data_IF_107140960943
#
_entry.id   IF_107140960943
#
_cell.length_a   1.000
_cell.length_b   1.000
_cell.length_c   1.000
_cell.angle_alpha   90.00
_cell.angle_beta   90.00
_cell.angle_gamma   90.00
#
_symmetry.space_group_name_H-M   'P 1'
#
loop_
_entity.id
_entity.type
_entity.pdbx_description
1 polymer ?
#
# COMPACT_ATOMS: atom_id res chain seq x y z
N UNK A 1 -14.90 -5.56 -16.38
CA UNK A 1 -13.91 -4.64 -15.96
C UNK A 1 -13.87 -4.72 -14.65
N UNK A 2 -12.12 -5.22 -14.68
CA UNK A 2 -11.40 -5.63 -13.47
C UNK A 2 -11.45 -4.59 -12.02
N UNK A 3 -11.56 -5.41 -11.39
CA UNK A 3 -11.68 -4.53 -9.76
C UNK A 3 -9.91 -4.15 -9.64
N UNK A 4 -9.43 -2.83 -9.38
CA UNK A 4 -8.32 -2.66 -8.53
C UNK A 4 -8.17 -3.80 -7.51
N UNK A 5 -7.03 -4.27 -7.96
CA UNK A 5 -6.33 -5.41 -6.67
C UNK A 5 -5.29 -4.58 -5.70
N UNK A 6 -5.37 -5.27 -4.75
CA UNK A 6 -4.98 -4.80 -3.03
C UNK A 6 -4.10 -5.69 -2.09
N UNK A 7 -3.08 -5.86 -2.44
CA UNK A 7 -2.88 -6.36 -0.95
C UNK A 7 -2.25 -5.48 0.04
N UNK A 8 -2.72 -6.31 1.41
CA UNK A 8 -2.53 -5.81 2.44
C UNK A 8 -1.26 -6.23 3.21
N UNK A 9 -0.06 -5.69 3.62
CA UNK A 9 0.80 -5.75 4.59
C UNK A 9 0.91 -5.61 6.17
N UNK A 10 0.52 -6.10 6.77
CA UNK A 10 0.34 -5.84 8.73
C UNK A 10 -0.04 -6.69 9.45
N UNK A 11 0.94 -6.84 10.56
CA UNK A 11 1.20 -8.15 10.70
C UNK A 11 -0.30 -8.21 12.40
N UNK A 12 -1.07 -7.15 12.00
CA UNK A 12 -2.85 -7.03 12.90
C UNK A 12 -3.54 -8.04 12.06
N UNK A 13 -4.43 -8.94 12.72
CA UNK A 13 -5.41 -9.38 11.88
C UNK A 13 -6.50 -8.64 11.53
N UNK A 14 -6.90 -8.04 12.86
CA UNK A 14 -7.72 -6.90 12.85
C UNK A 14 -7.78 -5.73 12.00
N UNK A 15 -7.04 -5.29 12.02
CA UNK A 15 -6.53 -4.20 10.99
C UNK A 15 -6.72 -4.78 9.16
N UNK A 16 -6.19 -5.31 9.04
CA UNK A 16 -5.97 -6.21 7.72
C UNK A 16 -7.74 -6.56 7.28
N UNK A 17 -8.74 -7.14 8.09
CA UNK A 17 -9.83 -7.27 8.05
C UNK A 17 -10.77 -6.14 8.22
N UNK A 18 -10.59 -4.68 8.88
CA UNK A 18 -11.06 -3.77 8.81
C UNK A 18 -10.90 -2.92 7.43
N UNK A 19 -9.43 -3.00 6.88
CA UNK A 19 -9.21 -2.63 5.81
C UNK A 19 -9.95 -2.67 4.54
N UNK A 20 -9.56 -4.64 4.72
CA UNK A 20 -10.41 -5.69 3.70
C UNK A 20 -11.64 -5.63 3.70
N UNK A 21 -12.84 -4.82 4.62
CA UNK A 21 -14.57 -4.84 4.54
C UNK A 21 -14.64 -3.82 3.69
N UNK A 22 -13.74 -2.38 4.17
CA UNK A 22 -13.96 -1.00 3.96
C UNK A 22 -13.58 -0.92 2.51
N UNK A 23 -12.34 -1.11 1.65
CA UNK A 23 -12.01 -1.30 0.43
C UNK A 23 -13.16 -2.10 -0.33
N UNK A 24 -13.71 -3.43 -0.16
CA UNK A 24 -14.38 -3.78 -0.46
C UNK A 24 -15.86 -3.82 -1.28
N UNK A 25 -16.66 -3.54 0.02
CA UNK A 25 -17.59 -2.63 -0.24
C UNK A 25 -17.27 -1.59 -1.39
N UNK A 26 -16.61 -0.73 -1.23
CA UNK A 26 -16.42 0.07 -2.04
C UNK A 26 -15.45 0.43 -3.82
N UNK A 27 -15.54 -0.99 -4.02
CA UNK A 27 -15.53 -1.73 -5.49
C UNK A 27 -13.40 -2.18 -5.54
N UNK A 28 -13.18 -2.53 -4.47
CA UNK A 28 -11.80 -3.12 -4.76
C UNK A 28 -11.79 -4.47 -4.42
N UNK A 29 -10.46 -5.19 -4.78
CA UNK A 29 -10.64 -6.46 -4.25
C UNK A 29 -9.25 -6.74 -3.56
N UNK A 30 -8.78 -7.61 -2.13
CA UNK A 30 -7.91 -7.62 -1.67
C UNK A 30 -7.50 -8.88 -2.17
N UNK A 31 -6.70 -8.96 -2.45
CA UNK A 31 -5.87 -10.50 -3.19
C UNK A 31 -5.19 -11.18 -2.46
N UNK A 32 -4.55 -10.49 -1.27
CA UNK A 32 -3.84 -11.27 -0.36
C UNK A 32 -3.36 -10.40 0.90
N UNK A 33 -2.61 -11.25 2.12
CA UNK A 33 -2.79 -10.50 2.79
C UNK A 33 -0.83 -11.08 3.38
N UNK A 34 -0.08 -10.25 4.05
CA UNK A 34 1.31 -10.15 4.50
C UNK A 34 1.43 -9.76 5.94
N UNK A 35 1.83 -10.90 6.59
CA UNK A 35 1.73 -10.49 8.30
C UNK A 35 3.21 -9.83 8.60
N UNK A 36 4.30 -9.71 7.39
CA UNK A 36 5.90 -8.93 7.64
C UNK A 36 5.99 -8.63 6.56
N UNK A 37 7.32 -8.06 6.35
CA UNK A 37 7.73 -7.17 4.93
C UNK A 37 8.01 -7.82 3.91
N UNK A 38 8.48 -9.54 4.55
CA UNK A 38 9.57 -10.41 3.84
C UNK A 38 7.94 -11.41 2.97
N UNK A 39 7.20 -11.90 3.71
CA UNK A 39 6.04 -11.85 2.98
C UNK A 39 5.33 -11.27 1.96
N UNK A 40 4.90 -9.91 2.47
CA UNK A 40 4.80 -8.85 1.74
C UNK A 40 5.43 -8.86 0.12
N UNK A 41 6.79 -8.60 0.39
CA UNK A 41 7.61 -8.78 -0.62
C UNK A 41 7.59 -10.21 -1.96
N UNK A 42 7.55 -10.93 -1.22
CA UNK A 42 7.33 -11.99 -1.96
C UNK A 42 6.26 -12.29 -2.49
N UNK A 43 5.01 -11.81 -2.21
CA UNK A 43 3.32 -11.79 -2.71
C UNK A 43 3.70 -10.85 -3.65
N UNK A 44 4.37 -9.86 -3.57
CA UNK A 44 3.86 -8.70 -4.74
C UNK A 44 5.02 -9.36 -5.85
N UNK A 45 6.05 -10.18 -5.66
CA UNK A 45 6.49 -11.09 -7.15
C UNK A 45 5.80 -11.90 -7.43
N UNK A 46 5.33 -12.64 -6.82
CA UNK A 46 4.13 -13.89 -7.15
C UNK A 46 3.09 -13.07 -8.03
N UNK A 47 2.25 -12.49 -7.02
CA UNK A 47 1.33 -11.94 -7.75
C UNK A 47 1.29 -10.61 -8.32
N UNK A 48 0.18 -10.51 -9.48
CA UNK A 48 -0.08 -9.27 -10.18
C UNK A 48 -1.32 -7.98 -9.34
N UNK A 49 -0.24 -7.60 -8.99
CA UNK A 49 -1.40 -6.27 -7.97
C UNK A 49 -1.63 -5.17 -8.50
N UNK A 50 -2.36 -3.92 -8.18
CA UNK A 50 -2.14 -2.67 -8.11
C UNK A 50 -1.88 -1.93 -7.35
N UNK A 51 -2.29 -2.55 -5.52
CA UNK A 51 -2.04 -1.27 -4.87
C UNK A 51 -1.50 -2.16 -3.69
N UNK A 52 -0.25 -1.66 -2.67
CA UNK A 52 0.10 -2.15 -1.62
C UNK A 52 -0.30 -1.03 -0.32
N UNK A 53 -1.01 -1.78 0.36
CA UNK A 53 -1.34 -0.83 1.51
C UNK A 53 -0.37 -1.85 2.61
N UNK A 54 0.29 -0.68 3.36
CA UNK A 54 1.57 -0.87 4.29
C UNK A 54 1.92 -0.86 5.33
N UNK A 55 1.75 -1.07 6.44
CA UNK A 55 2.14 -0.64 7.65
C UNK A 55 3.83 -0.91 8.04
N UNK A 56 3.85 0.42 9.01
CA UNK A 56 5.32 0.56 8.99
C UNK A 56 6.08 -0.24 10.41
N UNK A 57 5.17 0.31 11.35
CA UNK A 57 5.94 -1.15 12.26
C UNK A 57 5.42 -2.49 12.36
N UNK A 58 5.92 -3.54 11.93
CA UNK A 58 5.77 -4.56 12.12
C UNK A 58 7.11 -5.11 12.03
N UNK A 59 6.91 -6.81 13.12
CA UNK A 59 8.51 -7.95 13.51
C UNK A 59 8.99 -7.88 11.67
N UNK A 60 10.47 -7.70 11.80
CA UNK A 60 11.37 -8.13 11.07
C UNK A 60 11.71 -6.91 10.72
N UNK A 61 12.06 -7.06 9.52
CA UNK A 61 11.94 -6.05 8.69
C UNK A 61 10.60 -5.10 8.72
N UNK A 62 11.13 -3.48 8.83
CA UNK A 62 9.92 -2.62 9.04
C UNK A 62 9.24 -1.66 7.83
N UNK A 63 7.95 -1.39 7.47
CA UNK A 63 7.31 -1.00 6.29
C UNK A 63 8.05 0.01 5.80
N UNK A 64 8.72 0.71 6.43
CA UNK A 64 9.76 1.54 5.28
C UNK A 64 11.10 0.80 4.58
N UNK A 65 11.95 -0.31 5.22
CA UNK A 65 12.52 -0.80 4.53
C UNK A 65 12.16 -1.84 3.25
N UNK A 66 10.72 -2.05 3.88
CA UNK A 66 10.06 -3.32 2.48
C UNK A 66 9.56 -2.44 1.65
N UNK A 67 8.84 -0.89 1.66
CA UNK A 67 8.99 0.02 0.71
C UNK A 67 10.13 -0.03 -0.22
N UNK A 68 11.35 0.63 0.38
CA UNK A 68 12.49 0.21 -0.06
C UNK A 68 12.75 -0.60 -1.12
N UNK A 69 12.75 -2.13 -0.32
CA UNK A 69 12.85 -2.70 -1.22
C UNK A 69 12.43 -3.21 -2.33
N UNK A 70 10.47 -2.94 -2.35
CA UNK A 70 9.56 -2.92 -3.76
C UNK A 70 10.19 -1.73 -4.30
N UNK A 71 10.62 -0.63 -4.00
CA UNK A 71 10.67 0.55 -5.55
C UNK A 71 11.90 0.44 -5.95
N UNK A 72 12.92 -0.41 -5.70
CA UNK A 72 14.13 -0.57 -6.27
C UNK A 72 13.50 -1.96 -6.98
N UNK A 73 12.65 -2.48 -6.44
CA UNK A 73 12.89 -3.95 -7.41
C UNK A 73 11.43 -3.68 -8.42
N UNK A 74 10.84 -2.70 -8.35
CA UNK A 74 9.38 -2.41 -9.54
C UNK A 74 9.38 -0.94 -9.22
N UNK A 75 9.71 0.07 -9.72
CA UNK A 75 9.88 1.33 -10.08
C UNK A 75 8.36 2.23 -9.81
N UNK A 76 7.15 1.39 -10.55
CA UNK A 76 5.96 1.49 -10.74
C UNK A 76 4.88 0.78 -9.70
N UNK A 77 5.61 0.21 -8.53
CA UNK A 77 4.78 -0.37 -7.40
C UNK A 77 4.43 1.47 -6.80
N UNK A 78 3.36 0.84 -6.76
CA UNK A 78 1.85 2.15 -5.78
C UNK A 78 1.74 1.59 -4.23
N UNK A 79 2.21 2.04 -3.50
CA UNK A 79 2.33 1.85 -2.18
C UNK A 79 1.43 2.87 -1.41
N UNK A 80 0.56 2.58 -0.43
CA UNK A 80 -0.14 3.44 0.32
C UNK A 80 0.15 2.64 1.89
N UNK A 81 1.44 3.80 2.59
CA UNK A 81 1.53 3.36 3.97
C UNK A 81 0.72 3.94 4.82
N UNK A 82 0.32 2.98 6.06
CA UNK A 82 -0.49 3.16 7.50
C UNK A 82 0.07 3.23 8.32
N UNK A 83 0.40 4.03 9.30
CA UNK A 83 1.12 4.04 10.49
C UNK A 83 0.60 5.04 12.00
N UNK A 84 0.95 4.64 12.88
CA UNK A 84 0.87 5.38 14.00
C UNK A 84 2.38 5.86 14.28
N UNK A 85 3.12 5.97 13.49
CA UNK A 85 4.23 7.24 13.37
C UNK A 85 4.03 7.85 12.17
N UNK A 86 3.13 8.88 12.67
CA UNK A 86 3.47 10.09 10.99
C UNK A 86 4.12 11.25 11.56
N UNK A 87 5.76 11.31 12.52
CA UNK A 87 6.03 12.29 12.66
C UNK A 87 7.13 12.97 11.28
N UNK A 88 7.60 14.20 11.68
CA UNK A 88 8.50 14.86 10.70
C UNK A 88 9.11 13.87 9.67
N UNK A 89 10.15 13.30 10.68
CA UNK A 89 11.25 12.62 10.13
C UNK A 89 10.76 11.06 9.92
N UNK A 90 9.66 10.73 10.27
CA UNK A 90 8.75 9.11 8.79
C UNK A 90 8.22 9.82 7.86
N UNK A 91 8.13 10.84 8.03
CA UNK A 91 7.31 11.65 6.82
C UNK A 91 8.40 11.71 5.68
N UNK A 92 9.76 12.12 6.32
CA UNK A 92 10.70 12.50 4.94
C UNK A 92 11.26 11.08 4.39
N UNK A 93 11.50 10.25 5.45
CA UNK A 93 12.17 9.01 4.57
C UNK A 93 11.41 8.66 4.20
N UNK A 94 9.63 8.15 4.30
CA UNK A 94 9.05 7.62 3.38
C UNK A 94 9.11 8.18 1.78
N UNK A 95 8.79 10.05 1.86
CA UNK A 95 9.16 10.46 0.63
C UNK A 95 10.44 10.07 -0.27
N UNK A 96 11.84 9.80 0.93
CA UNK A 96 12.64 10.13 0.07
C UNK A 96 13.10 8.78 -0.66
N UNK A 97 11.87 7.67 0.18
CA UNK A 97 12.31 6.38 -0.80
C UNK A 97 11.34 6.31 -2.02
N UNK A 98 10.35 7.32 -2.19
CA UNK A 98 9.39 7.38 -3.16
C UNK A 98 7.87 7.15 -2.53
N UNK A 99 7.53 6.67 -1.70
CA UNK A 99 6.30 6.72 -1.13
C UNK A 99 5.61 7.93 -0.95
N UNK A 100 4.43 8.03 -1.27
CA UNK A 100 3.79 9.59 -1.55
C UNK A 100 2.58 10.03 -0.79
N UNK A 101 2.06 8.54 -0.30
CA UNK A 101 1.04 8.66 0.90
C UNK A 101 1.36 7.88 1.93
N UNK A 102 1.27 8.81 3.20
CA UNK A 102 1.34 8.08 4.34
C UNK A 102 0.20 8.58 5.09
N UNK A 103 -0.86 7.60 5.94
CA UNK A 103 -2.37 7.82 6.48
C UNK A 103 -2.10 7.60 7.86
N UNK A 104 -2.07 8.76 9.00
CA UNK A 104 -2.13 7.76 10.49
C UNK A 104 -3.48 6.76 10.48
N UNK A 105 -2.69 6.25 11.55
CA UNK A 105 -3.76 5.14 12.28
C UNK A 105 -4.22 5.75 13.95
N UNK A 106 -5.47 5.56 13.89
CA UNK A 106 -6.66 5.28 13.40
C UNK A 106 -6.93 5.80 12.06
N UNK A 107 -7.59 5.19 11.63
CA UNK A 107 -7.44 6.06 9.37
C UNK A 107 -8.87 6.50 9.82
N UNK A 108 -8.90 7.31 9.10
CA UNK A 108 -10.92 7.80 8.79
C UNK A 108 -10.89 7.31 6.84
N UNK A 109 -12.16 6.55 7.38
CA UNK A 109 -12.32 5.72 6.20
C UNK A 109 -12.69 6.55 4.64
N UNK A 110 -12.66 7.99 5.04
CA UNK A 110 -13.09 8.92 3.70
C UNK A 110 -12.23 9.24 3.01
N UNK A 111 -10.69 9.72 4.26
CA UNK A 111 -9.30 9.33 3.84
C UNK A 111 -8.88 8.60 3.21
N UNK A 112 -8.77 7.30 3.64
CA UNK A 112 -8.17 6.21 3.17
C UNK A 112 -8.78 5.73 1.76
N UNK A 113 -10.00 6.07 1.66
CA UNK A 113 -10.89 5.77 0.20
C UNK A 113 -10.44 6.82 -0.71
N UNK A 114 -10.44 8.28 -0.54
CA UNK A 114 -10.18 9.13 -1.18
C UNK A 114 -8.65 9.19 -1.74
N UNK A 115 -7.40 8.46 -0.52
CA UNK A 115 -6.18 8.41 -1.26
C UNK A 115 -6.25 7.19 -2.40
N UNK A 116 -7.15 5.90 -2.42
CA UNK A 116 -6.91 5.08 -3.09
C UNK A 116 -7.50 5.65 -4.17
N UNK A 117 -8.43 6.36 -4.48
CA UNK A 117 -9.00 7.06 -5.68
C UNK A 117 -7.94 7.54 -6.63
N UNK A 118 -6.69 8.20 -5.52
CA UNK A 118 -5.89 9.45 -5.66
C UNK A 118 -5.27 8.35 -6.67
N UNK A 119 -4.79 7.22 -5.83
CA UNK A 119 -3.37 6.17 -6.61
C UNK A 119 -3.89 5.73 -7.62
N UNK A 120 -5.57 5.38 -7.75
CA UNK A 120 -5.57 4.47 -9.11
C UNK A 120 -5.74 5.34 -9.70
N UNK A 121 -6.24 6.35 -9.86
CA UNK A 121 -6.07 7.64 -11.35
C UNK A 121 -4.57 7.34 -11.51
N UNK A 122 -3.82 7.98 -10.96
CA UNK A 122 -2.06 8.42 -11.35
C UNK A 122 -1.96 7.31 -12.14
N UNK A 123 -1.83 5.48 -11.52
CA UNK A 123 -1.37 4.11 -12.16
C UNK A 123 -2.64 4.24 -13.78
N UNK A 124 -3.70 4.35 -13.28
CA UNK A 124 -4.49 4.68 -14.74
C UNK A 124 -3.37 5.73 -16.09
N UNK A 125 -3.65 6.36 -15.15
CA UNK A 125 -2.92 8.00 -16.30
C UNK A 125 -1.41 7.00 -16.97
N UNK A 126 -0.60 6.91 -15.98
CA UNK A 126 0.85 6.25 -16.29
C UNK A 126 0.56 5.38 -17.41
N UNK A 127 -0.67 4.18 -17.58
CA UNK A 127 -0.13 3.39 -18.02
C UNK A 127 -1.10 3.92 -19.24
N UNK A 128 -1.47 4.59 -19.46
CA UNK A 128 -1.98 6.04 -20.92
C UNK A 128 -0.52 6.43 -21.37
N UNK A 129 0.42 6.93 -20.65
CA UNK A 129 1.35 7.20 -21.34
C UNK A 129 1.90 6.18 -21.71
N UNK A 130 2.53 5.10 -21.14
CA UNK A 130 2.99 4.03 -21.59
C UNK A 130 2.67 3.45 -23.07
N UNK A 131 1.89 3.77 -23.34
CA UNK A 131 0.61 3.45 -24.41
C UNK A 131 1.02 3.94 -25.63
N UNK A 132 1.21 4.95 -25.35
CA UNK A 132 1.23 6.58 -26.25
C UNK A 132 2.58 6.25 -27.14
#
# INVERSE_FOLDING_TARGET
MDKTTIIVVDDSPFASKQIKDLVEENGYEVIGYAKSGEEGIKMYEELHLDIVILDIIMPGIDGIETAEILEKSDPDVTILMLSSLCDTGTLEEVRAIGVKYLIPKPWEDDVLLATLELLKKHKEENKKEDNN
#
